data_IF_837876894319
#
_entry.id   IF_837876894319
#
_cell.length_a   1.000
_cell.length_b   1.000
_cell.length_c   1.000
_cell.angle_alpha   90.00
_cell.angle_beta   90.00
_cell.angle_gamma   90.00
#
_symmetry.space_group_name_H-M   'P 1'
#
loop_
_entity.id
_entity.type
_entity.pdbx_description
1 polymer ?
#
# COMPACT_ATOMS: atom_id res chain seq x y z
N UNK A 1 1.62 13.84 12.93
CA UNK A 1 0.88 13.02 13.45
C UNK A 1 1.96 11.43 13.19
N UNK A 2 2.46 10.10 14.71
CA UNK A 2 3.04 9.03 14.43
C UNK A 2 1.89 8.38 13.66
N UNK A 3 3.27 7.24 12.84
CA UNK A 3 2.63 6.17 12.05
C UNK A 3 1.86 4.80 13.18
N UNK A 4 0.31 5.02 13.27
CA UNK A 4 0.05 3.64 14.33
C UNK A 4 0.13 2.39 13.89
N UNK A 5 1.10 1.77 12.60
CA UNK A 5 0.87 0.87 12.12
C UNK A 5 1.63 -0.55 12.89
N UNK A 6 0.68 -1.72 13.04
CA UNK A 6 1.41 -1.89 13.47
C UNK A 6 2.41 -2.96 13.34
N UNK A 7 3.62 -3.76 13.52
CA UNK A 7 4.68 -4.91 13.04
C UNK A 7 3.89 -6.02 12.49
N UNK A 8 4.23 -6.45 11.29
CA UNK A 8 4.12 -7.83 10.70
C UNK A 8 4.11 -8.72 12.02
N UNK A 9 5.41 -8.54 12.67
CA UNK A 9 5.58 -9.74 13.85
C UNK A 9 3.92 -10.01 14.07
N UNK A 10 3.72 -8.87 15.02
CA UNK A 10 2.22 -9.16 15.80
C UNK A 10 0.90 -10.02 14.92
N UNK A 11 1.15 -10.45 13.66
CA UNK A 11 0.29 -11.08 12.82
C UNK A 11 0.61 -12.60 12.53
N UNK A 12 -0.12 -13.56 11.91
CA UNK A 12 0.01 -14.83 11.75
C UNK A 12 -0.62 -14.90 10.25
N UNK A 13 -0.18 -15.94 8.98
CA UNK A 13 -0.90 -16.32 8.24
C UNK A 13 -0.81 -15.02 7.35
N UNK A 14 -1.90 -14.98 6.67
CA UNK A 14 -1.87 -14.09 5.30
C UNK A 14 -2.55 -12.47 5.90
N UNK A 15 -2.96 -12.28 7.00
CA UNK A 15 -2.64 -11.31 7.97
C UNK A 15 -1.23 -10.78 8.01
N UNK A 16 -0.27 -11.40 8.12
CA UNK A 16 1.31 -10.76 8.55
C UNK A 16 1.83 -10.71 6.94
N UNK A 17 1.25 -11.40 6.06
CA UNK A 17 1.21 -10.93 4.62
C UNK A 17 1.72 -9.64 3.89
N UNK A 18 0.00 -9.40 4.38
CA UNK A 18 -0.27 -8.12 4.22
C UNK A 18 0.01 -6.83 4.76
N UNK A 19 0.57 -6.99 6.32
CA UNK A 19 1.49 -6.17 6.87
C UNK A 19 2.87 -6.04 6.97
N UNK A 20 3.52 -7.36 6.37
CA UNK A 20 4.92 -7.34 5.62
C UNK A 20 4.98 -6.55 4.38
N UNK A 21 4.34 -6.58 3.43
CA UNK A 21 3.85 -6.44 2.36
C UNK A 21 4.02 -4.61 2.26
N UNK A 22 2.99 -3.83 3.40
CA UNK A 22 2.59 -2.36 3.59
C UNK A 22 4.11 -2.19 4.31
N UNK A 23 4.91 -2.61 4.92
CA UNK A 23 5.97 -2.75 5.45
C UNK A 23 7.63 -2.49 4.73
N UNK A 24 7.46 -3.40 3.64
CA UNK A 24 7.87 -3.48 2.05
C UNK A 24 8.27 -2.30 1.66
N UNK A 25 6.65 -1.87 1.04
CA UNK A 25 5.90 -0.53 0.52
C UNK A 25 6.69 0.52 0.97
N UNK A 26 6.79 0.69 2.07
CA UNK A 26 6.67 1.84 2.99
C UNK A 26 8.73 2.28 2.73
N UNK A 27 9.10 0.98 2.75
CA UNK A 27 10.32 1.27 2.62
C UNK A 27 10.50 1.92 1.56
N UNK A 28 10.47 1.34 0.37
CA UNK A 28 10.15 1.68 -1.02
C UNK A 28 10.21 3.18 -1.35
N UNK A 29 8.98 3.54 -0.77
CA UNK A 29 8.67 5.07 -0.55
C UNK A 29 9.37 5.97 0.35
N UNK A 30 10.17 5.40 1.39
CA UNK A 30 11.63 6.20 1.82
C UNK A 30 12.35 6.34 0.81
N UNK A 31 12.77 5.27 0.37
CA UNK A 31 14.04 5.42 -0.99
C UNK A 31 13.57 6.34 -2.03
N UNK A 32 12.54 6.17 -2.50
CA UNK A 32 11.79 7.54 -3.58
C UNK A 32 12.47 8.81 -2.92
N UNK A 33 11.89 9.32 -1.79
CA UNK A 33 12.04 10.25 -1.50
C UNK A 33 13.44 11.11 -0.67
N UNK A 34 14.34 10.25 -0.66
CA UNK A 34 15.49 10.28 -0.09
C UNK A 34 15.95 10.34 -1.68
N UNK A 35 15.75 10.10 -2.54
CA UNK A 35 16.64 9.97 -4.17
C UNK A 35 17.25 8.62 -4.16
N UNK A 36 17.36 7.29 -3.87
CA UNK A 36 17.96 6.75 -3.58
C UNK A 36 17.28 4.70 -3.67
N UNK A 37 16.21 4.97 -4.46
CA UNK A 37 15.68 4.25 -4.94
C UNK A 37 15.91 3.47 -6.15
N UNK A 38 16.39 1.98 -6.46
CA UNK A 38 16.95 1.24 -7.18
C UNK A 38 15.78 0.05 -7.64
N UNK A 39 16.30 -0.40 -8.82
CA UNK A 39 16.02 -1.81 -8.97
C UNK A 39 16.29 -2.72 -7.84
N UNK A 40 17.33 -2.83 -7.61
CA UNK A 40 17.65 -3.97 -6.60
C UNK A 40 16.96 -3.75 -5.30
N UNK A 41 16.32 -2.53 -5.45
CA UNK A 41 15.27 -2.24 -3.53
C UNK A 41 13.66 -2.94 -3.79
N UNK A 42 13.57 -3.91 -5.07
CA UNK A 42 12.13 -4.27 -5.45
C UNK A 42 12.18 -5.55 -5.12
N UNK A 43 13.58 -6.02 -4.71
CA UNK A 43 13.47 -7.48 -4.56
C UNK A 43 12.94 -8.20 -3.32
N UNK A 44 12.64 -7.28 -2.05
CA UNK A 44 12.39 -8.16 -1.34
C UNK A 44 10.43 -7.70 -1.33
N UNK A 45 10.45 -6.57 -1.67
CA UNK A 45 8.37 -6.79 -1.66
C UNK A 45 7.92 -7.76 -3.00
N UNK A 46 8.83 -8.09 -4.21
CA UNK A 46 8.53 -8.73 -5.61
C UNK A 46 9.08 -10.14 -4.67
N UNK A 47 9.40 -10.48 -3.62
CA UNK A 47 8.82 -11.97 -3.31
C UNK A 47 8.17 -12.29 -2.51
N UNK A 48 6.57 -11.56 -2.27
CA UNK A 48 5.75 -11.04 -1.61
C UNK A 48 4.75 -11.85 -2.70
N UNK A 49 4.56 -11.09 -3.61
CA UNK A 49 3.84 -10.76 -5.04
C UNK A 49 3.93 -11.63 -5.95
N UNK A 50 3.05 -12.18 -6.72
CA UNK A 50 3.12 -12.59 -8.09
C UNK A 50 3.16 -12.16 -9.20
N UNK A 51 4.83 -11.40 -9.78
CA UNK A 51 4.69 -10.00 -10.41
C UNK A 51 3.95 -10.33 -11.66
N UNK A 52 3.93 -11.73 -12.38
CA UNK A 52 3.10 -11.82 -13.35
C UNK A 52 1.57 -11.98 -14.06
N UNK A 53 1.15 -11.76 -12.37
CA UNK A 53 -0.47 -12.12 -12.38
C UNK A 53 -1.20 -10.99 -11.62
N UNK A 54 -0.51 -10.08 -10.87
CA UNK A 54 -0.76 -8.73 -10.12
C UNK A 54 -1.31 -7.36 -11.11
N UNK A 55 -2.44 -7.41 -10.47
CA UNK A 55 -3.24 -6.49 -10.55
C UNK A 55 -3.85 -5.26 -9.60
N UNK A 56 -3.55 -4.68 -9.28
CA UNK A 56 -4.05 -3.24 -8.59
C UNK A 56 -5.28 -2.51 -9.51
N UNK A 57 -6.47 -2.61 -9.09
CA UNK A 57 -7.36 -1.65 -9.13
C UNK A 57 -7.83 -0.54 -8.00
N UNK A 58 -8.30 0.41 -8.65
CA UNK A 58 -8.45 1.43 -7.62
C UNK A 58 -8.15 3.16 -7.98
N UNK A 59 -8.42 4.02 -7.34
CA UNK A 59 -7.58 5.48 -7.23
C UNK A 59 -6.31 5.13 -7.23
N UNK A 60 -4.87 5.86 -8.08
CA UNK A 60 -3.40 6.18 -7.57
C UNK A 60 -3.41 8.07 -8.10
N UNK A 61 -3.20 8.12 -9.01
CA UNK A 61 -2.57 9.63 -9.05
C UNK A 61 -4.09 10.47 -9.43
N UNK A 62 -4.85 9.54 -9.83
CA UNK A 62 -6.28 11.06 -9.57
C UNK A 62 -6.99 11.14 -9.56
N UNK A 63 -8.03 11.50 -9.77
CA UNK A 63 -9.41 11.10 -8.93
C UNK A 63 -10.35 9.45 -9.83
N UNK A 64 -9.74 9.28 -10.67
CA UNK A 64 -10.60 8.32 -11.08
C UNK A 64 -9.76 6.39 -11.23
N UNK A 65 -10.49 5.51 -10.68
CA UNK A 65 -10.22 3.96 -10.59
C UNK A 65 -9.43 4.20 -12.04
N UNK A 66 -8.25 3.07 -11.63
CA UNK A 66 -7.18 2.82 -12.72
C UNK A 66 -6.93 1.60 -12.25
N UNK A 67 -6.86 0.24 -13.59
CA UNK A 67 -6.51 -1.07 -13.48
C UNK A 67 -5.13 -1.33 -14.06
N UNK A 68 -4.22 -1.64 -13.24
CA UNK A 68 -2.77 -1.38 -13.80
C UNK A 68 -2.01 -2.90 -13.02
N UNK A 69 -1.19 -2.95 -13.67
CA UNK A 69 0.23 -4.34 -14.00
C UNK A 69 1.06 -4.09 -13.05
N UNK A 70 1.75 -4.81 -12.37
CA UNK A 70 3.04 -4.61 -11.50
C UNK A 70 3.91 -3.95 -12.04
N UNK A 71 4.40 -3.79 -13.22
CA UNK A 71 5.53 -2.93 -13.93
C UNK A 71 5.08 -1.54 -14.40
N UNK A 72 3.53 -1.00 -14.32
CA UNK A 72 3.24 0.22 -14.33
C UNK A 72 3.23 0.52 -13.05
N UNK A 73 2.89 -0.22 -11.88
CA UNK A 73 2.80 -0.02 -9.95
C UNK A 73 3.66 0.54 -9.98
N UNK A 74 4.73 -0.71 -10.34
CA UNK A 74 6.50 0.18 -10.08
C UNK A 74 7.21 0.97 -10.52
N UNK A 75 6.61 1.58 -11.21
CA UNK A 75 7.08 2.78 -12.40
C UNK A 75 6.38 4.26 -11.96
N UNK A 76 5.13 3.79 -11.62
CA UNK A 76 4.51 5.24 -10.98
C UNK A 76 5.09 5.38 -9.14
N UNK A 77 5.41 3.86 -8.63
CA UNK A 77 5.99 4.37 -7.31
C UNK A 77 7.64 4.95 -7.73
N UNK A 78 8.56 4.62 -8.51
CA UNK A 78 9.35 5.06 -8.99
C UNK A 78 9.88 6.43 -9.12
N UNK A 79 8.36 6.91 -9.86
CA UNK A 79 8.04 8.26 -10.20
C UNK A 79 7.58 9.26 -9.45
N UNK A 80 6.79 8.31 -8.83
CA UNK A 80 5.61 9.08 -7.61
C UNK A 80 6.01 9.47 -6.53
N UNK A 81 6.39 7.94 -5.76
CA UNK A 81 6.51 7.75 -4.81
C UNK A 81 7.14 8.89 -3.44
N UNK A 82 7.95 9.80 -4.10
CA UNK A 82 8.35 10.51 -3.12
C UNK A 82 7.31 12.07 -3.01
N UNK A 83 6.31 11.97 -3.39
CA UNK A 83 5.94 13.62 -3.33
C UNK A 83 4.78 13.69 -2.06
N UNK A 84 4.74 12.34 -1.18
CA UNK A 84 3.73 12.65 -0.41
C UNK A 84 4.12 12.35 1.19
N UNK A 85 4.03 12.64 2.45
CA UNK A 85 4.29 11.95 2.89
C UNK A 85 3.00 10.90 3.56
N UNK A 86 3.14 10.07 4.30
CA UNK A 86 1.96 9.02 4.19
C UNK A 86 1.78 8.36 5.48
N UNK A 87 0.69 8.40 6.25
CA UNK A 87 1.02 8.08 7.53
C UNK A 87 -0.50 6.71 7.60
N UNK A 88 -0.43 5.97 8.67
CA UNK A 88 -1.91 5.01 8.43
C UNK A 88 -2.11 4.65 10.08
N UNK A 89 -3.35 4.27 10.31
CA UNK A 89 -3.72 4.08 11.75
C UNK A 89 -4.57 2.19 11.40
N UNK A 90 -3.96 1.32 11.88
CA UNK A 90 -5.25 0.57 11.61
C UNK A 90 -6.51 0.36 12.28
N UNK A 91 -7.22 0.53 11.37
CA UNK A 91 -9.15 0.51 11.70
C UNK A 91 -9.11 -1.50 12.28
N UNK A 92 -9.05 -1.87 11.07
CA UNK A 92 -9.82 -2.95 11.47
C UNK A 92 -9.05 -4.31 9.90
N UNK A 93 -8.54 -5.54 10.62
CA UNK A 93 -8.01 -6.57 9.45
C UNK A 93 -8.46 -7.64 9.41
N UNK A 94 -9.21 -8.49 8.62
CA UNK A 94 -10.08 -9.43 8.66
C UNK A 94 -9.92 -10.47 7.54
N UNK A 95 -9.21 -11.53 7.91
CA UNK A 95 -8.67 -12.54 7.13
C UNK A 95 -9.67 -13.43 6.62
N UNK A 96 -10.07 -14.50 5.66
CA UNK A 96 -10.68 -14.99 5.25
C UNK A 96 -9.71 -16.27 4.26
N UNK A 97 -9.78 -17.44 4.13
CA UNK A 97 -8.91 -18.37 3.07
C UNK A 97 -8.84 -17.51 1.60
N UNK A 98 -7.57 -17.08 1.44
CA UNK A 98 -6.83 -16.75 0.27
C UNK A 98 -7.72 -14.98 0.13
N UNK A 99 -7.37 -14.74 1.14
CA UNK A 99 -8.11 -13.29 1.05
C UNK A 99 -8.18 -12.33 2.60
N UNK A 100 -7.50 -10.99 2.36
CA UNK A 100 -7.15 -10.23 3.42
C UNK A 100 -8.06 -9.32 3.20
N UNK A 101 -9.03 -8.63 4.21
CA UNK A 101 -9.61 -6.78 4.10
C UNK A 101 -8.68 -6.05 5.24
N UNK A 102 -8.11 -5.11 5.00
CA UNK A 102 -7.55 -4.00 5.61
C UNK A 102 -8.20 -2.57 5.89
N UNK A 103 -8.78 -2.55 6.60
CA UNK A 103 -9.48 -1.32 6.83
C UNK A 103 -8.32 -0.19 7.54
N UNK A 104 -8.20 0.82 6.91
CA UNK A 104 -7.10 2.04 7.38
C UNK A 104 -7.81 3.38 7.87
N UNK A 105 -7.31 4.08 8.86
CA UNK A 105 -7.42 5.80 8.35
C UNK A 105 -5.92 6.00 7.25
N UNK A 106 -6.06 6.61 6.55
CA UNK A 106 -4.81 6.98 5.42
C UNK A 106 -4.73 8.93 6.32
N UNK A 107 -3.22 9.35 6.37
CA UNK A 107 -3.40 10.45 5.93
C UNK A 107 -2.21 10.72 5.31
N UNK A 108 -2.04 11.62 3.93
CA UNK A 108 -1.46 12.11 3.32
C UNK A 108 -1.15 13.22 3.58
N UNK A 109 0.48 13.87 3.38
CA UNK A 109 0.54 14.84 3.43
C UNK A 109 1.43 16.00 2.33
N UNK A 110 0.62 16.65 1.49
CA UNK A 110 1.71 17.84 0.75
C UNK A 110 1.30 18.74 0.85
N UNK A 111 2.64 19.87 0.70
CA UNK A 111 2.62 21.46 0.72
C UNK A 111 1.64 21.96 1.57
N UNK A 112 2.09 21.38 2.76
CA UNK A 112 1.23 21.48 4.18
C UNK A 112 0.21 21.86 4.24
N UNK A 113 -0.75 20.43 3.82
CA UNK A 113 -2.38 20.19 4.03
C UNK A 113 -2.23 18.56 3.84
N UNK A 114 -2.83 18.11 5.11
CA UNK A 114 -3.47 16.60 4.96
C UNK A 114 -4.62 16.52 4.60
N UNK A 115 -4.75 15.28 3.23
CA UNK A 115 -6.17 14.92 3.87
C UNK A 115 -6.01 13.24 4.05
N UNK A 116 -7.49 13.17 4.68
CA UNK A 116 -7.91 12.10 5.32
C UNK A 116 -8.96 11.48 4.58
N UNK A 117 -8.27 10.04 4.65
CA UNK A 117 -9.25 9.09 4.22
C UNK A 117 -9.55 7.96 4.72
N UNK A 118 -10.74 7.20 4.57
CA UNK A 118 -10.79 5.80 5.51
C UNK A 118 -10.61 5.23 3.88
N UNK A 119 -10.07 4.09 3.78
CA UNK A 119 -9.36 3.05 3.31
C UNK A 119 -9.79 1.75 3.70
N UNK A 120 -10.65 0.93 2.34
CA UNK A 120 -10.17 -0.31 2.22
C UNK A 120 -9.77 -1.19 1.16
N UNK A 121 -8.78 -1.99 1.41
CA UNK A 121 -7.98 -3.00 0.65
C UNK A 121 -8.23 -4.07 0.88
N UNK A 122 -8.65 -4.75 -0.41
CA UNK A 122 -9.01 -6.07 -0.57
C UNK A 122 -7.92 -6.95 -1.03
N UNK A 123 -7.09 -7.44 -0.19
CA UNK A 123 -5.93 -8.34 -0.87
C UNK A 123 -6.45 -9.74 -0.85
N UNK A 124 -6.00 -10.14 -2.46
CA UNK A 124 -6.06 -11.45 -3.16
C UNK A 124 -4.72 -12.48 -3.13
N UNK A 125 -5.23 -13.20 -2.59
CA UNK A 125 -3.47 -14.22 -2.97
C UNK A 125 -3.46 -15.39 -3.63
N UNK A 126 -2.63 -15.93 -4.09
CA UNK A 126 -2.27 -17.14 -5.07
C UNK A 126 -2.22 -18.67 -4.36
N UNK A 127 -2.27 -19.78 -4.88
CA UNK A 127 -2.38 -20.78 -4.04
C UNK A 127 -1.09 -20.94 -3.51
N UNK A 128 0.40 -19.87 -3.70
CA UNK A 128 1.59 -19.92 -2.99
C UNK A 128 1.63 -19.12 -1.95
N UNK A 129 0.15 -18.56 -1.79
CA UNK A 129 0.63 -17.42 -0.66
C UNK A 129 0.97 -15.86 -1.29
N UNK A 130 1.53 -15.57 -2.57
CA UNK A 130 1.45 -14.58 -3.16
C UNK A 130 0.49 -13.13 -3.27
N UNK A 131 0.82 -12.03 -3.04
CA UNK A 131 -0.49 -11.16 -3.87
C UNK A 131 -0.33 -11.46 -4.92
N UNK A 132 -1.53 -10.99 -5.44
CA UNK A 132 -1.61 -11.45 -6.92
C UNK A 132 -3.00 -10.04 -7.69
N UNK A 133 -3.89 -9.83 -6.44
CA UNK A 133 -4.63 -8.78 -6.79
C UNK A 133 -4.89 -7.55 -5.44
N UNK A 134 -5.02 -6.57 -5.74
CA UNK A 134 -5.43 -5.19 -4.88
C UNK A 134 -7.24 -4.69 -5.56
N UNK A 135 -7.70 -4.89 -4.65
CA UNK A 135 -9.19 -3.80 -4.83
C UNK A 135 -8.72 -3.04 -3.57
N UNK A 136 -8.87 -1.39 -3.75
CA UNK A 136 -8.23 -0.25 -3.30
C UNK A 136 -9.39 0.88 -3.45
N UNK A 137 -10.49 0.86 -2.10
CA UNK A 137 -11.39 1.94 -1.93
C UNK A 137 -11.38 2.67 -0.97
N UNK A 138 -11.68 3.75 -1.07
CA UNK A 138 -11.07 5.30 -0.68
C UNK A 138 -12.66 6.17 -0.62
N UNK A 139 -12.43 6.47 1.20
CA UNK A 139 -13.61 7.41 1.52
C UNK A 139 -12.96 8.62 2.05
N UNK A 140 -12.97 9.72 1.28
CA UNK A 140 -12.20 10.72 1.53
C UNK A 140 -13.56 11.07 3.01
N UNK A 141 -12.49 12.22 3.60
CA UNK A 141 -12.69 12.53 5.21
C UNK A 141 -12.49 14.22 5.59
N UNK A 142 -11.67 14.81 4.22
CA UNK A 142 -11.65 15.79 4.07
C UNK A 142 -9.78 16.31 4.26
N UNK A 143 -9.64 17.56 4.32
CA UNK A 143 -8.85 18.05 4.00
C UNK A 143 -8.39 18.93 5.57
N UNK A 144 -7.10 18.77 5.91
CA UNK A 144 -6.94 19.91 7.63
C UNK A 144 -5.33 20.61 7.24
N UNK A 145 -4.54 20.70 8.12
CA UNK A 145 -3.93 21.57 7.42
C UNK A 145 -2.44 20.67 8.62
N UNK A 146 -1.60 20.68 8.09
CA UNK A 146 -0.27 19.81 8.43
C UNK A 146 0.03 20.29 9.36
#
# INVERSE_FOLDING_TARGET
MANEMPASSEFTGLSRAVIAYSEAFTRLVGKAKAGTLSDADWAEIETLVNTSAFVREGVFLGPQAEVIDWPTYRSYINQYGGYTNWEGTLRRITETPGRVILELEERNTRGGVTDVSNTVTIYEFDGEGKLQHLDVYVMPRGEKPA
#
